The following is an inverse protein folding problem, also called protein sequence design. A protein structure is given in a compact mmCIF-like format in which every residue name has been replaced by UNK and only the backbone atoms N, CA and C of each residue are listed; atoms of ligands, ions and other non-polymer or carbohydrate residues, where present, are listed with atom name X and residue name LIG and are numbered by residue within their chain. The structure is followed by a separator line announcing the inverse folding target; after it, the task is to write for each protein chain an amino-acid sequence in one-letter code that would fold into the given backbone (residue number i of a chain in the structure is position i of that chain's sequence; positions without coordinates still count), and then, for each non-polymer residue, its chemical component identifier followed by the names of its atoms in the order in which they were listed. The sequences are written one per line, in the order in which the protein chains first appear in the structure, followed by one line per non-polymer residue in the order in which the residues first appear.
data_IF_262279424898
#
_entry.id   IF_262279424898
#
_cell.length_a   1.000
_cell.length_b   1.000
_cell.length_c   1.000
_cell.angle_alpha   90.00
_cell.angle_beta   90.00
_cell.angle_gamma   90.00
#
_symmetry.space_group_name_H-M   'P 1'
#
loop_
_entity.id
_entity.type
_entity.pdbx_description
1 polymer ?
#
# COMPACT_ATOMS: atom_id res chain seq x y z
N UNK A 1 -9.20 3.01 18.62
CA UNK A 1 -10.11 4.46 18.79
C UNK A 1 -10.47 5.10 17.34
N UNK A 2 -11.68 5.52 17.59
CA UNK A 2 -12.58 6.29 16.83
C UNK A 2 -12.36 7.64 16.34
N UNK A 3 -12.39 7.98 15.24
CA UNK A 3 -12.22 9.42 14.78
C UNK A 3 -13.18 10.34 13.63
N UNK A 4 -12.97 11.33 13.34
CA UNK A 4 -13.81 12.03 12.35
C UNK A 4 -13.37 10.90 11.52
N UNK A 5 -14.38 10.98 10.23
CA UNK A 5 -13.94 9.92 8.88
C UNK A 5 -13.03 11.05 7.92
N UNK A 6 -12.96 11.81 7.81
CA UNK A 6 -12.47 12.76 7.22
C UNK A 6 -10.64 13.18 7.60
N UNK A 7 -10.24 12.60 8.99
CA UNK A 7 -9.45 12.88 9.65
C UNK A 7 -8.76 11.18 9.38
N UNK A 8 -9.67 10.06 9.20
CA UNK A 8 -9.11 8.68 9.10
C UNK A 8 -8.47 8.53 7.66
N UNK A 9 -9.30 9.75 6.53
CA UNK A 9 -9.12 9.56 5.29
C UNK A 9 -7.70 10.35 4.74
N UNK A 10 -7.42 11.46 5.78
CA UNK A 10 -6.23 12.28 6.03
C UNK A 10 -4.81 11.31 6.11
N UNK A 11 -5.20 10.52 7.40
CA UNK A 11 -4.34 9.78 7.90
C UNK A 11 -4.05 8.25 6.39
N UNK A 12 -4.95 7.59 6.19
CA UNK A 12 -4.56 6.51 4.75
C UNK A 12 -3.87 7.34 4.09
N UNK A 13 -4.43 8.72 3.38
CA UNK A 13 -3.69 9.70 2.36
C UNK A 13 -2.41 9.99 2.42
N UNK A 14 -1.85 10.25 3.85
CA UNK A 14 -0.50 10.61 4.29
C UNK A 14 0.34 8.94 4.12
N UNK A 15 -0.30 7.73 4.00
CA UNK A 15 0.56 6.93 4.63
C UNK A 15 0.23 6.04 2.67
N UNK A 16 0.12 6.72 1.76
CA UNK A 16 -0.44 5.50 0.59
C UNK A 16 0.70 5.45 -0.13
N UNK A 17 1.68 6.60 -0.41
CA UNK A 17 2.94 6.99 -1.45
C UNK A 17 3.53 5.85 -0.51
N UNK A 18 4.23 6.33 0.28
CA UNK A 18 5.29 5.37 1.19
C UNK A 18 5.11 4.03 1.28
N UNK A 19 4.13 3.47 1.52
CA UNK A 19 3.39 2.30 1.15
C UNK A 19 3.41 1.87 -0.27
N UNK A 20 2.60 2.46 -1.38
CA UNK A 20 3.07 2.12 -2.63
C UNK A 20 4.62 1.95 -2.99
N UNK A 21 5.50 2.88 -2.66
CA UNK A 21 6.87 2.37 -3.16
C UNK A 21 7.56 1.50 -2.36
N UNK A 22 7.15 1.21 -1.06
CA UNK A 22 8.07 0.11 -0.33
C UNK A 22 7.21 -1.12 -0.89
N UNK A 23 6.03 -1.37 -1.25
CA UNK A 23 5.69 -3.15 -1.89
C UNK A 23 6.14 -2.63 -3.21
N UNK A 24 6.68 -1.91 -4.05
CA UNK A 24 7.40 -2.17 -5.26
C UNK A 24 8.82 -2.27 -4.84
N UNK A 25 9.43 -1.82 -3.85
CA UNK A 25 10.70 -2.26 -3.49
C UNK A 25 10.72 -3.74 -3.02
N UNK A 26 9.49 -4.28 -2.92
CA UNK A 26 9.75 -5.64 -2.29
C UNK A 26 8.90 -6.65 -3.14
N UNK A 27 8.42 -5.84 -3.87
CA UNK A 27 7.53 -6.93 -5.16
C UNK A 27 8.90 -6.76 -6.26
N UNK A 28 9.05 -5.80 -6.60
CA UNK A 28 10.11 -5.83 -8.05
C UNK A 28 11.63 -6.06 -7.96
N UNK A 29 12.32 -6.07 -7.09
CA UNK A 29 13.75 -5.78 -6.66
C UNK A 29 14.21 -6.72 -5.67
N UNK A 30 15.06 -7.20 -6.31
CA UNK A 30 16.26 -8.07 -5.81
C UNK A 30 16.88 -8.06 -4.28
N UNK A 31 16.21 -6.70 -3.11
CA UNK A 31 16.89 -5.90 -2.36
C UNK A 31 17.53 -7.38 -1.22
N UNK A 32 18.63 -6.43 -0.85
CA UNK A 32 19.47 -7.53 0.33
C UNK A 32 18.74 -7.77 1.76
N UNK A 33 18.54 -8.84 2.43
CA UNK A 33 17.66 -9.45 3.52
C UNK A 33 17.43 -8.68 4.17
N UNK A 34 18.45 -7.45 4.59
CA UNK A 34 18.43 -6.53 5.59
C UNK A 34 17.49 -5.43 5.09
N UNK A 35 17.77 -4.93 3.97
CA UNK A 35 16.59 -4.55 3.29
C UNK A 35 15.50 -4.55 3.25
N UNK A 36 15.18 -5.63 2.61
CA UNK A 36 13.85 -6.11 2.97
C UNK A 36 13.52 -6.73 4.27
N UNK A 37 14.31 -6.83 5.26
CA UNK A 37 13.78 -6.84 6.64
C UNK A 37 12.99 -5.95 7.34
N UNK A 38 13.90 -4.49 6.72
CA UNK A 38 13.39 -3.05 6.67
C UNK A 38 11.88 -2.61 6.20
N UNK A 39 12.30 -2.82 5.12
CA UNK A 39 11.06 -2.25 4.16
C UNK A 39 9.68 -2.96 4.82
N UNK A 40 10.01 -4.48 4.90
CA UNK A 40 8.28 -4.88 5.58
C UNK A 40 8.17 -4.43 6.85
N UNK A 41 9.02 -3.97 7.73
CA UNK A 41 8.82 -3.79 9.14
C UNK A 41 7.91 -2.51 9.11
N UNK A 42 8.57 -1.77 7.97
CA UNK A 42 8.01 -0.26 7.93
C UNK A 42 6.11 -0.54 6.96
N UNK A 43 6.22 -1.34 6.12
CA UNK A 43 4.95 -1.65 5.31
C UNK A 43 4.05 -2.33 6.87
N UNK A 44 4.63 -3.23 7.38
CA UNK A 44 3.60 -4.20 8.49
C UNK A 44 3.08 -2.86 9.64
N UNK A 45 3.88 -1.90 10.34
CA UNK A 45 3.76 -0.31 10.64
C UNK A 45 2.70 0.32 10.41
N UNK A 46 2.84 0.58 9.04
CA UNK A 46 1.46 1.50 8.54
C UNK A 46 0.06 0.62 8.60
N UNK A 47 0.45 -0.82 7.57
CA UNK A 47 -0.53 -1.41 7.92
C UNK A 47 -1.49 -2.05 9.67
N UNK A 48 -0.78 -1.96 10.25
CA UNK A 48 -1.16 -2.02 12.16
C UNK A 48 -1.85 -0.45 11.69
N UNK A 49 -0.90 0.66 11.35
CA UNK A 49 -1.68 1.87 12.00
C UNK A 49 -3.22 2.02 11.59
N UNK A 50 -3.21 1.53 10.04
CA UNK A 50 -4.89 1.75 9.12
C UNK A 50 -5.76 1.08 9.62
N UNK A 51 -5.16 -1.06 9.85
CA UNK A 51 -6.20 -1.41 10.07
C UNK A 51 -6.87 -1.05 12.12
N UNK A 52 -6.10 -0.58 12.55
CA UNK A 52 -6.63 -0.09 13.90
C UNK A 52 -7.54 1.30 13.91
N UNK A 53 -7.73 2.02 12.86
CA UNK A 53 -8.61 3.00 12.46
C UNK A 53 -10.33 2.35 12.51
N UNK A 54 -10.64 4.03 13.14
CA UNK A 54 -12.24 3.08 13.58
C UNK A 54 -13.38 4.41 13.16
N UNK A 55 -14.39 4.65 12.32
CA UNK A 55 -14.75 5.96 12.29
C UNK A 55 -15.94 6.12 12.95
N UNK A 56 -15.91 7.41 13.56
CA UNK A 56 -17.37 8.44 14.25
C UNK A 56 -18.36 7.91 13.24
N UNK A 57 -19.71 7.98 14.12
CA UNK A 57 -20.16 7.77 15.40
C UNK A 57 -20.07 6.59 15.77
N UNK A 58 -19.98 5.33 15.01
CA UNK A 58 -20.16 3.91 15.44
C UNK A 58 -19.05 3.23 15.74
N UNK A 59 -18.34 3.40 15.44
CA UNK A 59 -16.31 2.74 15.74
C UNK A 59 -16.55 2.09 14.99
N UNK A 60 -17.28 2.16 12.88
CA UNK A 60 -17.18 1.11 11.98
C UNK A 60 -15.92 1.30 11.13
N UNK A 61 -15.73 -0.04 10.66
CA UNK A 61 -14.96 0.44 9.36
C UNK A 61 -15.51 1.24 8.35
N UNK A 62 -14.14 1.17 7.23
CA UNK A 62 -14.90 2.25 6.06
C UNK A 62 -15.41 0.81 5.18
N UNK A 63 -16.33 1.31 4.09
CA UNK A 63 -16.43 0.56 2.69
C UNK A 63 -15.11 -0.23 2.14
N UNK A 64 -15.06 -0.93 1.56
CA UNK A 64 -14.42 -1.53 0.38
C UNK A 64 -14.11 -0.50 -0.10
N UNK A 65 -15.02 0.05 -1.38
CA UNK A 65 -14.73 1.79 -1.85
C UNK A 65 -13.76 2.65 -1.56
N UNK A 66 -14.27 3.04 -0.25
CA UNK A 66 -13.37 4.13 0.32
C UNK A 66 -11.98 3.38 1.11
N UNK A 67 -11.87 2.28 1.23
CA UNK A 67 -9.81 1.42 1.42
C UNK A 67 -9.63 2.36 -0.16
N UNK A 68 -9.75 0.95 -1.03
CA UNK A 68 -9.61 0.95 -2.31
C UNK A 68 -9.39 2.29 -3.04
N UNK A 69 -10.24 2.96 -2.38
CA UNK A 69 -10.41 4.86 -3.71
C UNK A 69 -9.25 5.43 -2.98
N UNK A 70 -8.68 5.49 -1.56
CA UNK A 70 -7.60 6.40 -0.65
C UNK A 70 -6.01 5.92 -0.80
N UNK A 71 -6.42 4.30 -1.30
CA UNK A 71 -5.04 3.44 -1.24
C UNK A 71 -4.51 3.06 -2.36
N UNK A 72 -5.16 2.94 -3.47
CA UNK A 72 -5.33 2.69 -4.94
C UNK A 72 -5.70 3.46 -5.88
N UNK A 73 -6.98 3.73 -6.13
CA UNK A 73 -7.83 4.38 -7.16
C UNK A 73 -7.63 5.99 -7.31
N UNK A 74 -7.03 6.91 -6.41
CA UNK A 74 -7.00 8.05 -6.51
C UNK A 74 -5.61 8.36 -6.92
N UNK A 75 -4.81 7.56 -6.30
CA UNK A 75 -3.44 7.57 -6.60
C UNK A 75 -2.78 7.35 -7.72
N UNK A 76 -3.60 6.18 -8.58
CA UNK A 76 -3.32 5.61 -9.63
C UNK A 76 -4.00 5.32 -10.75
N UNK A 77 -5.33 5.80 -10.43
CA UNK A 77 -6.80 5.24 -11.34
C UNK A 77 -6.50 6.14 -12.72
N UNK A 78 -6.48 5.14 -14.27
CA UNK A 78 -5.87 5.77 -15.13
C UNK A 78 -4.46 6.29 -15.33
N UNK A 79 -4.01 6.46 -14.43
CA UNK A 79 -2.26 6.74 -14.77
C UNK A 79 -1.18 5.71 -14.26
N UNK A 80 -1.52 4.34 -13.81
CA UNK A 80 -1.01 3.35 -12.81
C UNK A 80 0.71 2.68 -13.56
N UNK A 81 0.38 3.09 -14.97
CA UNK A 81 1.74 2.35 -15.55
C UNK A 81 2.66 3.30 -15.45
N UNK A 82 2.41 4.67 -15.72
CA UNK A 82 3.17 5.91 -15.82
C UNK A 82 3.66 5.93 -14.15
N UNK A 83 2.96 5.92 -13.36
CA UNK A 83 3.45 6.05 -11.82
C UNK A 83 4.33 4.93 -11.36
N UNK A 84 3.99 3.29 -11.87
CA UNK A 84 4.97 2.77 -11.94
C UNK A 84 6.03 2.76 -12.63
N UNK A 85 6.20 3.46 -13.81
CA UNK A 85 7.67 3.45 -14.55
C UNK A 85 8.18 4.66 -13.60
N UNK A 86 7.79 5.47 -13.19
CA UNK A 86 7.98 6.79 -12.42
C UNK A 86 8.80 6.23 -10.98
N UNK A 87 8.53 5.62 -10.31
CA UNK A 87 8.43 4.90 -9.34
C UNK A 87 9.61 3.88 -9.51
N UNK A 88 9.55 2.88 -9.99
CA UNK A 88 11.08 1.91 -10.60
C UNK A 88 11.67 2.88 -10.98
N UNK A 89 11.99 3.64 -11.94
CA UNK A 89 12.75 4.41 -12.28
C UNK A 89 14.29 5.09 -11.12
N UNK A 90 13.27 5.63 -10.47
CA UNK A 90 13.49 6.62 -8.88
C UNK A 90 14.65 5.46 -8.13
N UNK A 91 14.21 4.34 -8.15
CA UNK A 91 14.19 2.84 -7.04
C UNK A 91 15.47 2.93 -7.65
N UNK A 92 15.35 2.14 -8.74
CA UNK A 92 16.49 1.86 -9.97
C UNK A 92 17.92 2.74 -9.74
N UNK A 93 17.40 4.15 -9.93
CA UNK A 93 18.16 5.08 -9.79
C UNK A 93 19.27 4.97 -8.37
N UNK A 94 18.32 5.11 -7.16
CA UNK A 94 19.00 5.39 -6.00
C UNK A 94 20.16 3.95 -5.68
N UNK A 95 19.37 2.99 -5.81
CA UNK A 95 19.72 1.59 -5.13
C UNK A 95 20.49 1.31 -6.44
N UNK A 96 21.02 1.26 -7.54
CA UNK A 96 21.24 0.93 -9.02
C UNK A 96 21.07 -0.49 -9.32
N UNK A 97 20.07 -0.50 -9.43
CA UNK A 97 19.06 -1.83 -9.17
C UNK A 97 18.53 -2.43 -10.26
N UNK A 98 18.07 -3.05 -10.94
CA UNK A 98 17.31 -3.43 -12.39
C UNK A 98 16.28 -4.16 -11.93
N UNK A 99 14.88 -3.62 -12.53
CA UNK A 99 13.19 -4.45 -11.56
C UNK A 99 13.01 -6.14 -12.21
N UNK A 100 12.93 -6.35 -11.12
CA UNK A 100 12.84 -8.32 -11.92
C UNK A 100 11.55 -8.55 -12.82
N UNK A 101 10.49 -7.23 -12.31
CA UNK A 101 9.16 -7.75 -13.09
C UNK A 101 8.78 -6.62 -14.04
N UNK A 102 8.14 -6.74 -15.01
CA UNK A 102 7.34 -5.86 -16.11
C UNK A 102 6.69 -4.55 -14.99
N UNK A 103 5.97 -3.38 -15.74
CA UNK A 103 5.51 -2.54 -14.78
C UNK A 103 3.74 -2.92 -14.78
N UNK A 104 3.85 -4.04 -15.93
CA UNK A 104 2.28 -4.28 -16.04
C UNK A 104 1.96 -5.28 -15.33
N UNK A 105 3.37 -6.28 -14.84
CA UNK A 105 3.10 -7.67 -14.05
C UNK A 105 2.96 -6.87 -12.25
N UNK A 106 3.62 -5.97 -12.52
CA UNK A 106 3.51 -5.04 -11.00
C UNK A 106 1.88 -4.25 -10.63
N UNK A 107 1.90 -3.11 -12.00
CA UNK A 107 0.07 -2.72 -11.81
C UNK A 107 -0.46 -3.78 -11.65
N UNK A 108 -0.42 -5.17 -12.05
CA UNK A 108 -1.84 -5.76 -12.14
C UNK A 108 -1.49 -6.73 -9.91
N UNK A 109 -0.02 -6.76 -10.09
CA UNK A 109 0.16 -7.45 -8.43
C UNK A 109 -0.63 -6.03 -7.61
N UNK A 110 -0.31 -4.77 -7.89
CA UNK A 110 -0.84 -4.20 -6.93
C UNK A 110 -2.06 -3.37 -6.58
N UNK A 111 -2.89 -3.67 -7.92
CA UNK A 111 -4.03 -3.28 -8.16
C UNK A 111 -5.13 -4.82 -7.13
N UNK A 112 -4.42 -5.88 -7.05
CA UNK A 112 -4.89 -7.13 -6.97
C UNK A 112 -4.74 -6.91 -5.19
N UNK A 113 -3.30 -6.37 -4.75
CA UNK A 113 -3.05 -6.84 -3.07
C UNK A 113 -3.80 -4.94 -2.34
N UNK A 114 -4.02 -4.09 -3.32
CA UNK A 114 -5.51 -3.34 -2.52
C UNK A 114 -6.63 -3.39 -2.79
N UNK A 115 -6.89 -4.43 -3.65
CA UNK A 115 -8.60 -4.70 -4.01
C UNK A 115 -8.57 -6.16 -2.28
N UNK A 116 -7.79 -6.94 -2.07
CA UNK A 116 -7.65 -7.94 -0.83
C UNK A 116 -7.30 -7.20 0.13
N UNK A 117 -6.47 -5.87 0.51
CA UNK A 117 -6.46 -5.15 1.45
C UNK A 117 -7.58 -4.71 1.80
N UNK A 118 -8.19 -3.76 1.00
CA UNK A 118 -9.66 -2.79 1.18
C UNK A 118 -10.57 -4.07 1.48
N UNK A 119 -10.91 -5.09 1.57
CA UNK A 119 -11.72 -6.15 1.71
C UNK A 119 -11.03 -6.58 3.07
N UNK A 120 -10.55 -6.66 3.30
CA UNK A 120 -9.86 -7.05 4.73
C UNK A 120 -10.54 -6.16 5.53
N UNK A 121 -9.66 -4.69 5.35
CA UNK A 121 -9.80 -3.68 6.40
C UNK A 121 -11.78 -3.16 6.37
N UNK A 122 -12.07 -3.62 5.48
CA UNK A 122 -13.20 -3.80 5.54
C UNK A 122 -14.11 -4.50 6.73
N UNK A 123 -14.13 -5.43 6.67
CA UNK A 123 -14.42 -6.86 7.37
C UNK A 123 -13.23 -6.96 8.61
N UNK A 124 -12.61 -6.06 9.15
CA UNK A 124 -12.13 -5.60 9.75
C UNK A 124 -10.95 -7.13 9.85
N UNK A 125 -10.72 -7.49 9.35
CA UNK A 125 -9.56 -8.37 9.63
C UNK A 125 -8.34 -8.15 9.80
N UNK A 126 -7.30 -9.17 9.64
CA UNK A 126 -5.81 -8.94 9.95
C UNK A 126 -5.40 -8.62 8.55
N UNK A 127 -5.13 -7.82 8.12
CA UNK A 127 -4.02 -7.85 6.75
C UNK A 127 -2.35 -7.73 6.75
N UNK A 128 -1.98 -8.34 7.94
CA UNK A 128 -0.18 -8.42 7.96
C UNK A 128 0.58 -9.76 7.74
N UNK A 129 -0.40 -10.21 7.27
CA UNK A 129 -0.21 -11.27 6.05
C UNK A 129 -0.19 -11.57 4.85
N UNK A 130 -0.62 -10.11 4.54
CA UNK A 130 -0.19 -9.98 3.05
C UNK A 130 1.06 -9.18 2.74
N UNK A 131 1.48 -8.71 3.80
CA UNK A 131 3.06 -8.25 3.45
C UNK A 131 3.79 -9.21 2.76
N UNK A 132 4.30 -8.60 1.96
CA UNK A 132 5.14 -9.57 0.62
C UNK A 132 6.81 -10.30 1.45
N UNK A 133 6.78 -11.44 1.44
CA UNK A 133 8.00 -12.07 2.13
C UNK A 133 9.27 -11.42 1.53
#
# INVERSE_FOLDING_TARGET
MAYPRKYVENIIIGLEDPLNEHLVKLVSFDFLAEQRRHFRREVRSWLVKIQRLRMKPDSRTGSVKFYYGLLFDYPFGGVELQNMRTIMDLISEEYSLRPTKSREELAGWLQQFHARLAGRLHHGETVLDLVPD
#
